data_IF_395675401711
#
_entry.id   IF_395675401711
#
_cell.length_a   1.000
_cell.length_b   1.000
_cell.length_c   1.000
_cell.angle_alpha   90.00
_cell.angle_beta   90.00
_cell.angle_gamma   90.00
#
_symmetry.space_group_name_H-M   'P 1'
#
loop_
_entity.id
_entity.type
_entity.pdbx_description
1 polymer ?
#
# COMPACT_ATOMS: atom_id res chain seq x y z
N UNK A 1 24.42 7.13 -27.84
CA UNK A 1 23.67 5.70 -26.34
C UNK A 1 21.93 6.66 -26.13
N UNK A 2 21.29 6.15 -26.30
CA UNK A 2 19.70 6.89 -26.14
C UNK A 2 19.71 6.06 -25.05
N UNK A 3 20.25 6.39 -23.96
CA UNK A 3 20.10 5.86 -22.28
C UNK A 3 18.23 5.06 -21.98
N UNK A 4 17.23 5.82 -22.80
CA UNK A 4 16.13 5.75 -22.42
C UNK A 4 16.00 4.32 -23.45
N UNK A 5 16.26 4.12 -24.05
CA UNK A 5 16.25 2.85 -25.11
C UNK A 5 16.67 1.83 -24.36
N UNK A 6 18.43 2.15 -24.20
CA UNK A 6 18.87 1.21 -23.09
C UNK A 6 18.14 0.77 -21.69
N UNK A 7 17.44 1.93 -21.00
CA UNK A 7 16.50 1.29 -19.63
C UNK A 7 15.27 0.25 -20.49
N UNK A 8 14.47 0.87 -21.62
CA UNK A 8 13.54 0.06 -22.57
C UNK A 8 13.69 -1.44 -22.16
N UNK A 9 15.10 -1.72 -22.89
CA UNK A 9 15.97 -3.15 -23.03
C UNK A 9 16.06 -3.90 -21.97
N UNK A 10 16.28 -2.85 -20.74
CA UNK A 10 16.67 -3.83 -19.26
C UNK A 10 15.41 -4.45 -18.76
N UNK A 11 14.17 -3.35 -19.18
CA UNK A 11 12.96 -3.83 -18.77
C UNK A 11 12.74 -4.99 -19.30
N UNK A 12 12.69 -5.01 -20.75
CA UNK A 12 12.17 -5.98 -21.57
C UNK A 12 12.74 -7.32 -21.13
N UNK A 13 14.27 -7.23 -21.13
CA UNK A 13 14.95 -8.52 -20.68
C UNK A 13 14.73 -9.16 -18.81
N UNK A 14 13.64 -8.18 -18.32
CA UNK A 14 13.35 -8.69 -16.90
C UNK A 14 14.78 -8.89 -16.12
N UNK A 15 15.68 -8.16 -16.11
CA UNK A 15 16.61 -7.94 -15.43
C UNK A 15 16.62 -7.01 -14.12
N UNK A 16 16.49 -7.09 -13.26
CA UNK A 16 16.60 -5.45 -12.29
C UNK A 16 17.66 -4.61 -11.84
N UNK A 17 18.68 -5.96 -11.87
CA UNK A 17 19.96 -5.82 -12.28
C UNK A 17 20.74 -4.51 -12.70
N UNK A 18 20.41 -4.93 -14.45
CA UNK A 18 20.41 -4.29 -15.37
C UNK A 18 19.79 -2.62 -15.41
N UNK A 19 18.36 -3.09 -15.14
CA UNK A 19 17.28 -2.02 -14.68
C UNK A 19 18.16 -0.97 -13.60
N UNK A 20 18.81 -1.73 -12.50
CA UNK A 20 19.21 -0.18 -11.75
C UNK A 20 20.72 -0.05 -12.22
N UNK A 21 21.28 -0.48 -12.56
CA UNK A 21 22.51 0.26 -13.11
C UNK A 21 21.96 1.27 -14.02
N UNK A 22 21.56 1.06 -14.80
CA UNK A 22 20.68 2.07 -15.77
C UNK A 22 20.79 3.14 -15.05
N UNK A 23 19.31 2.86 -14.22
CA UNK A 23 19.16 3.93 -13.17
C UNK A 23 20.29 4.65 -12.25
N UNK A 24 21.22 3.91 -11.83
CA UNK A 24 22.60 4.34 -11.11
C UNK A 24 23.11 4.99 -12.07
N UNK A 25 22.99 5.21 -13.29
CA UNK A 25 23.75 6.11 -14.17
C UNK A 25 23.25 7.30 -14.54
N UNK A 26 22.48 7.29 -13.47
CA UNK A 26 21.38 8.53 -13.65
C UNK A 26 20.14 9.31 -14.59
N UNK A 27 20.12 8.18 -15.51
CA UNK A 27 18.85 8.17 -16.59
C UNK A 27 17.64 8.88 -16.25
N UNK A 28 17.05 9.53 -16.53
CA UNK A 28 15.32 9.93 -16.28
C UNK A 28 14.64 8.92 -16.25
N UNK A 29 14.04 8.68 -15.22
CA UNK A 29 12.94 7.68 -14.62
C UNK A 29 11.90 7.80 -15.67
N UNK A 30 11.14 8.85 -16.35
CA UNK A 30 10.53 9.45 -17.13
C UNK A 30 10.82 9.91 -18.35
N UNK A 31 10.60 9.27 -19.34
CA UNK A 31 10.91 8.91 -20.72
C UNK A 31 9.43 9.19 -21.50
N UNK A 32 9.47 10.73 -22.06
CA UNK A 32 8.81 10.85 -23.38
C UNK A 32 9.58 10.03 -24.53
N UNK A 33 8.72 9.28 -25.79
CA UNK A 33 8.87 8.41 -26.68
C UNK A 33 9.10 9.85 -27.94
N UNK A 34 9.28 11.29 -27.59
CA UNK A 34 8.93 12.33 -28.15
C UNK A 34 7.35 12.05 -28.76
N UNK A 35 6.60 11.33 -28.85
CA UNK A 35 4.69 11.48 -28.77
C UNK A 35 4.35 12.41 -27.81
N UNK A 36 4.71 12.40 -26.77
CA UNK A 36 4.39 13.30 -25.40
C UNK A 36 3.39 12.74 -24.49
N UNK A 37 4.08 11.48 -24.57
CA UNK A 37 3.09 10.06 -23.80
C UNK A 37 4.46 10.22 -22.11
N UNK A 38 3.99 10.78 -21.35
CA UNK A 38 4.69 10.21 -20.35
C UNK A 38 5.03 8.67 -19.05
N UNK A 39 5.40 8.54 -18.86
CA UNK A 39 5.70 7.28 -18.05
C UNK A 39 5.53 5.68 -19.03
N UNK A 40 5.85 5.99 -19.98
CA UNK A 40 6.27 4.33 -21.01
C UNK A 40 7.14 3.53 -20.17
N UNK A 41 8.59 3.85 -19.19
CA UNK A 41 9.21 2.54 -19.22
C UNK A 41 8.01 1.79 -17.69
N UNK A 42 7.15 2.67 -17.34
CA UNK A 42 6.51 2.11 -15.99
C UNK A 42 5.47 1.00 -16.47
N UNK A 43 4.71 1.68 -17.74
CA UNK A 43 3.48 0.99 -18.45
C UNK A 43 4.84 -0.16 -19.00
N UNK A 44 5.11 0.06 -19.41
CA UNK A 44 6.07 -1.64 -20.52
C UNK A 44 6.11 -2.57 -19.05
N UNK A 45 6.78 -1.95 -17.74
CA UNK A 45 7.17 -3.02 -17.04
C UNK A 45 5.92 -3.55 -16.52
N UNK A 46 4.74 -2.64 -16.37
CA UNK A 46 3.43 -3.21 -16.23
C UNK A 46 2.98 -4.22 -16.72
N UNK A 47 3.06 -4.25 -17.87
CA UNK A 47 2.37 -5.11 -19.43
C UNK A 47 3.34 -6.40 -19.12
N UNK A 48 4.54 -6.21 -18.86
CA UNK A 48 5.46 -7.67 -19.22
C UNK A 48 4.98 -8.46 -17.64
N UNK A 49 4.89 -7.83 -16.46
CA UNK A 49 4.57 -8.65 -15.39
C UNK A 49 5.31 -7.86 -14.01
N UNK A 50 6.62 -7.71 -14.31
CA UNK A 50 7.99 -7.30 -13.23
C UNK A 50 7.26 -6.40 -12.24
N UNK A 51 6.83 -6.60 -11.05
CA UNK A 51 6.22 -6.27 -9.96
C UNK A 51 7.71 -5.51 -9.38
N UNK A 52 8.69 -6.38 -9.18
CA UNK A 52 9.55 -5.95 -8.58
C UNK A 52 10.41 -4.20 -9.15
N UNK A 53 10.17 -4.50 -10.72
CA UNK A 53 11.15 -3.69 -11.55
C UNK A 53 10.42 -2.20 -11.46
N UNK A 54 8.56 -2.30 -11.35
CA UNK A 54 7.68 -1.92 -10.93
C UNK A 54 8.00 -0.83 -9.40
N UNK A 55 8.26 -1.41 -8.62
CA UNK A 55 8.48 -1.24 -7.37
C UNK A 55 9.76 -0.23 -7.56
N UNK A 56 10.85 -0.77 -8.23
CA UNK A 56 12.06 0.26 -8.40
C UNK A 56 11.90 1.60 -8.95
N UNK A 57 11.07 1.24 -10.23
CA UNK A 57 10.93 2.42 -10.61
C UNK A 57 10.05 3.62 -9.97
N UNK A 58 9.20 3.46 -9.51
CA UNK A 58 8.15 4.32 -8.39
C UNK A 58 8.93 4.80 -7.29
N UNK A 59 10.03 4.06 -6.80
CA UNK A 59 11.03 4.30 -5.84
C UNK A 59 11.88 5.11 -5.99
N UNK A 60 12.20 4.99 -7.51
CA UNK A 60 13.19 6.52 -7.77
C UNK A 60 11.79 7.41 -8.59
N UNK A 61 10.56 7.45 -7.95
CA UNK A 61 9.76 8.97 -8.52
C UNK A 61 9.31 8.58 -9.51
N UNK A 62 9.15 7.29 -10.17
CA UNK A 62 7.85 6.82 -11.54
C UNK A 62 6.50 7.73 -10.89
N UNK A 63 5.96 8.52 -12.06
CA UNK A 63 4.60 8.68 -11.93
C UNK A 63 3.50 7.32 -12.25
N UNK A 64 2.85 7.06 -11.12
CA UNK A 64 2.17 6.12 -11.08
C UNK A 64 0.92 6.49 -11.28
N UNK A 65 0.45 7.30 -11.19
CA UNK A 65 -0.87 8.34 -11.86
C UNK A 65 -0.61 9.24 -12.91
N UNK A 66 -1.13 9.16 -14.07
CA UNK A 66 -1.40 9.97 -15.25
C UNK A 66 -2.24 10.87 -14.84
N UNK A 67 -2.41 12.06 -15.50
CA UNK A 67 -3.51 12.89 -15.57
C UNK A 67 -5.06 12.32 -16.24
N UNK A 68 -5.06 11.48 -17.17
CA UNK A 68 -5.76 10.58 -17.61
C UNK A 68 -5.51 9.07 -17.39
N UNK A 69 -6.22 8.74 -16.06
CA UNK A 69 -6.01 7.39 -16.08
C UNK A 69 -6.93 6.44 -16.80
N UNK A 70 -7.71 6.78 -17.70
CA UNK A 70 -8.34 6.54 -18.51
C UNK A 70 -7.95 6.04 -19.72
N UNK A 71 -6.46 6.77 -20.41
CA UNK A 71 -6.17 6.22 -21.21
C UNK A 71 -5.17 4.72 -21.52
N UNK A 72 -5.38 4.22 -22.27
CA UNK A 72 -4.63 2.78 -22.88
C UNK A 72 -3.31 3.02 -22.43
N UNK A 73 -2.41 4.24 -22.27
CA UNK A 73 -1.34 4.94 -21.69
C UNK A 73 -1.07 4.74 -20.23
N UNK A 74 -2.41 4.39 -18.87
CA UNK A 74 -1.65 4.52 -17.44
C UNK A 74 -0.95 3.10 -17.38
N UNK A 75 -0.29 3.35 -16.58
CA UNK A 75 0.36 2.14 -16.19
C UNK A 75 -0.58 0.82 -15.80
N UNK A 76 -2.07 1.47 -14.98
CA UNK A 76 -3.28 0.30 -14.52
C UNK A 76 -3.31 -0.49 -15.59
N UNK A 77 -4.27 0.48 -16.74
CA UNK A 77 -4.47 0.01 -17.94
C UNK A 77 -3.52 -1.25 -18.83
N UNK A 78 -2.59 -0.74 -18.36
CA UNK A 78 -1.54 -1.80 -19.35
C UNK A 78 -1.26 -3.06 -18.42
N UNK A 79 -0.93 -2.84 -17.15
CA UNK A 79 -1.32 -3.70 -16.25
C UNK A 79 -2.25 -4.87 -16.77
N UNK A 80 -3.44 -4.30 -16.62
CA UNK A 80 -4.75 -5.05 -16.86
C UNK A 80 -4.98 -5.77 -17.99
N UNK A 81 -4.27 -4.82 -19.14
CA UNK A 81 -4.01 -5.63 -20.39
C UNK A 81 -3.42 -6.47 -20.71
N UNK A 82 -2.35 -7.01 -19.73
CA UNK A 82 -1.09 -7.93 -19.38
C UNK A 82 -1.64 -8.98 -19.09
N UNK A 83 -3.07 -8.40 -18.49
CA UNK A 83 -3.59 -9.80 -17.06
C UNK A 83 -2.49 -10.27 -16.23
N UNK A 84 -1.88 -9.27 -15.72
CA UNK A 84 -1.03 -9.24 -14.48
C UNK A 84 -1.41 -8.52 -13.24
N UNK A 85 -2.58 -9.56 -12.57
CA UNK A 85 -2.99 -8.94 -11.29
C UNK A 85 -2.10 -8.69 -10.24
N UNK A 86 -0.78 -9.67 -9.91
CA UNK A 86 0.01 -9.21 -9.48
C UNK A 86 0.79 -7.71 -9.57
N UNK A 87 0.99 -7.27 -10.29
CA UNK A 87 1.60 -5.80 -10.63
C UNK A 87 0.23 -5.11 -10.52
N UNK A 88 -1.01 -5.36 -11.05
CA UNK A 88 -2.04 -4.40 -10.16
C UNK A 88 -2.27 -4.10 -9.17
N UNK A 89 -2.56 -5.31 -8.28
CA UNK A 89 -2.02 -5.10 -6.83
C UNK A 89 -0.62 -4.22 -6.06
N UNK A 90 0.41 -4.54 -6.74
CA UNK A 90 1.59 -3.92 -6.63
C UNK A 90 1.29 -1.53 -6.84
N UNK A 91 0.29 -1.59 -8.13
CA UNK A 91 0.31 -0.53 -8.18
C UNK A 91 -0.91 0.11 -7.42
N UNK A 92 -1.81 -0.66 -7.16
CA UNK A 92 -2.66 -0.02 -5.95
C UNK A 92 -2.23 -0.16 -4.44
N UNK A 93 -0.96 -1.05 -3.89
CA UNK A 93 -0.29 -0.57 -3.05
C UNK A 93 0.49 0.37 -3.02
N UNK A 94 0.56 1.01 -4.19
CA UNK A 94 1.96 2.21 -4.49
C UNK A 94 0.78 3.43 -4.53
N UNK A 95 -0.35 3.37 -4.38
CA UNK A 95 -1.87 4.50 -4.40
C UNK A 95 -1.83 5.07 -6.00
N UNK A 96 -1.73 4.07 -6.94
CA UNK A 96 -2.52 4.05 -7.94
C UNK A 96 -4.00 4.24 -8.17
N UNK A 97 -4.73 5.39 -8.50
CA UNK A 97 -5.86 5.40 -8.65
C UNK A 97 -6.46 5.03 -9.18
N UNK A 98 -7.37 4.23 -9.49
CA UNK A 98 -8.36 3.14 -10.62
C UNK A 98 -9.49 3.72 -10.94
N UNK A 99 -9.78 4.56 -11.96
CA UNK A 99 -10.52 4.96 -12.53
C UNK A 99 -12.00 4.42 -12.47
N UNK A 100 -13.35 4.89 -11.93
CA UNK A 100 -14.78 3.98 -11.85
C UNK A 100 -14.95 3.52 -13.28
N UNK A 101 -15.44 2.11 -13.17
CA UNK A 101 -15.56 0.85 -14.14
C UNK A 101 -14.66 0.81 -14.83
N UNK A 102 -13.15 0.65 -14.43
CA UNK A 102 -12.19 -0.26 -15.06
C UNK A 102 -12.23 -1.50 -14.80
N UNK A 103 -12.60 -2.25 -15.48
CA UNK A 103 -12.54 -3.91 -15.05
C UNK A 103 -10.92 -4.27 -14.99
N UNK A 104 -10.53 -4.61 -13.53
CA UNK A 104 -8.81 -4.78 -13.34
C UNK A 104 -9.16 -6.14 -13.43
N UNK A 105 -10.32 -6.91 -13.83
CA UNK A 105 -9.95 -8.21 -13.17
C UNK A 105 -9.93 -8.74 -11.54
N UNK A 106 -9.51 -7.92 -11.10
CA UNK A 106 -9.68 -8.30 -9.51
C UNK A 106 -10.84 -8.33 -8.52
N UNK A 107 -11.08 -9.32 -8.05
CA UNK A 107 -12.01 -8.74 -6.75
C UNK A 107 -12.14 -7.61 -5.86
N UNK A 108 -13.26 -6.78 -5.49
CA UNK A 108 -13.22 -5.93 -4.47
C UNK A 108 -12.24 -6.05 -3.08
N UNK A 109 -12.20 -7.13 -3.22
CA UNK A 109 -12.07 -7.73 -1.60
C UNK A 109 -10.61 -7.40 -1.76
N UNK A 110 -9.81 -8.00 -2.69
CA UNK A 110 -8.19 -7.87 -3.11
C UNK A 110 -8.01 -6.12 -3.53
N UNK A 111 -8.98 -5.70 -4.10
CA UNK A 111 -8.19 -4.17 -3.93
C UNK A 111 -8.66 -3.56 -2.42
N UNK A 112 -9.64 -3.65 -2.09
CA UNK A 112 -9.48 -3.28 -0.72
C UNK A 112 -8.07 -3.29 0.49
N UNK A 113 -7.18 -5.08 0.21
CA UNK A 113 -6.51 -5.70 0.86
C UNK A 113 -5.35 -4.92 0.19
N UNK A 114 -4.88 -4.86 -1.16
CA UNK A 114 -4.30 -3.87 -1.29
C UNK A 114 -4.37 -2.47 -0.87
N UNK A 115 -4.94 -1.93 -1.20
CA UNK A 115 -5.66 -0.44 -0.38
C UNK A 115 -5.17 -0.61 0.51
N UNK A 116 -5.25 -1.24 1.53
CA UNK A 116 -4.99 -1.20 2.96
C UNK A 116 -3.86 -1.45 3.30
N UNK A 117 -2.71 -2.25 2.24
CA UNK A 117 -1.64 -2.67 2.58
C UNK A 117 -0.81 -1.07 2.28
N UNK A 118 -1.23 -0.47 1.24
CA UNK A 118 -0.82 0.69 0.67
C UNK A 118 -0.86 1.85 1.75
N UNK A 119 -2.03 1.80 2.41
CA UNK A 119 -2.17 2.83 3.65
C UNK A 119 -0.96 2.66 4.99
N UNK A 120 -0.80 1.39 5.39
CA UNK A 120 -0.04 0.76 5.99
C UNK A 120 1.30 1.17 5.70
N UNK A 121 2.07 0.55 4.18
CA UNK A 121 3.14 0.89 3.69
C UNK A 121 3.51 2.63 3.48
N UNK A 122 2.82 3.05 3.27
CA UNK A 122 2.90 4.73 3.09
C UNK A 122 2.91 5.50 4.36
N UNK A 123 1.83 5.34 5.56
CA UNK A 123 1.99 5.40 6.47
C UNK A 123 3.50 5.30 7.22
N UNK A 124 4.84 4.14 7.05
CA UNK A 124 5.72 4.39 7.41
C UNK A 124 6.67 5.25 6.75
N UNK A 125 6.44 4.99 5.94
CA UNK A 125 7.39 6.13 4.66
C UNK A 125 6.60 7.71 5.06
N UNK A 126 5.49 8.12 5.27
CA UNK A 126 5.38 9.24 5.47
C UNK A 126 5.24 9.91 6.59
N UNK A 127 5.42 9.02 7.98
CA UNK A 127 5.74 9.17 8.85
C UNK A 127 6.99 9.93 9.66
N UNK A 128 7.70 9.76 8.06
CA UNK A 128 8.65 11.72 8.33
C UNK A 128 8.16 12.42 7.53
N UNK A 129 7.57 12.49 7.00
CA UNK A 129 7.15 14.04 6.23
C UNK A 129 5.84 14.27 6.60
N UNK A 130 4.73 14.04 6.90
CA UNK A 130 3.60 14.79 7.42
C UNK A 130 3.03 14.34 8.69
N UNK A 131 3.83 14.52 9.87
CA UNK A 131 2.99 14.48 11.36
C UNK A 131 2.38 15.85 11.40
N UNK A 132 1.48 16.32 10.64
CA UNK A 132 0.00 17.12 11.10
C UNK A 132 -0.92 16.69 10.64
N UNK A 133 -1.89 16.44 11.47
CA UNK A 133 -3.56 16.18 11.83
C UNK A 133 -3.50 15.11 11.86
N UNK A 134 -3.93 13.92 11.92
CA UNK A 134 -4.92 14.15 13.14
C UNK A 134 -4.30 12.52 13.62
N UNK A 135 -3.78 12.50 14.77
CA UNK A 135 -3.94 11.28 15.95
C UNK A 135 -5.32 10.86 15.85
N UNK A 136 -5.63 9.57 15.73
CA UNK A 136 -7.07 8.97 15.82
C UNK A 136 -6.91 9.14 17.32
N UNK A 137 -8.11 10.04 17.48
CA UNK A 137 -8.35 9.64 19.12
C UNK A 137 -8.71 8.57 19.77
N UNK A 138 -7.66 8.10 20.28
CA UNK A 138 -8.37 6.87 21.13
C UNK A 138 -8.99 7.66 22.50
N UNK A 139 -10.47 8.02 22.58
CA UNK A 139 -10.50 7.53 24.10
C UNK A 139 -10.46 6.82 25.08
N UNK A 140 -9.26 6.54 25.71
CA UNK A 140 -8.56 5.85 26.65
C UNK A 140 -10.07 5.81 27.66
N UNK A 141 -10.65 5.05 27.68
CA UNK A 141 -12.12 5.02 29.03
C UNK A 141 -11.35 4.45 30.12
N UNK A 142 -11.09 5.63 31.25
CA UNK A 142 -9.90 5.43 32.16
C UNK A 142 -11.64 5.09 32.44
N UNK A 143 -11.28 3.76 33.14
CA UNK A 143 -11.48 2.74 34.23
C UNK A 143 -11.08 3.32 35.13
N UNK A 144 -11.93 4.18 35.83
CA UNK A 144 -11.82 5.03 37.69
C UNK A 144 -11.53 3.86 38.23
N UNK A 145 -10.34 3.24 38.59
CA UNK A 145 -10.14 2.39 39.97
C UNK A 145 -11.09 2.77 40.96
N UNK A 146 -12.45 1.42 40.76
CA UNK A 146 -12.97 1.44 42.07
C UNK A 146 -12.15 1.15 43.28
N UNK A 147 -11.26 1.61 43.61
CA UNK A 147 -10.72 1.27 44.96
C UNK A 147 -11.92 1.71 46.27
N UNK A 148 -11.87 0.81 46.71
CA UNK A 148 -13.14 -0.32 47.65
C UNK A 148 -14.23 -0.88 47.36
N UNK A 149 -13.82 -1.86 46.57
CA UNK A 149 -14.61 -3.40 46.52
C UNK A 149 -13.77 -3.90 47.12
N UNK A 150 -14.21 -3.65 49.03
CA UNK A 150 -13.23 -4.59 50.31
C UNK A 150 -13.83 -5.88 49.84
N UNK A 151 -13.35 -6.86 48.85
CA UNK A 151 -13.68 -8.07 48.59
C UNK A 151 -13.89 -8.62 50.35
N UNK A 152 -12.91 -8.52 51.16
CA UNK A 152 -13.24 -8.60 52.86
C UNK A 152 -14.34 -8.92 53.28
N UNK A 153 -15.51 -8.10 52.67
CA UNK A 153 -16.84 -7.35 53.45
C UNK A 153 -17.65 -8.65 52.52
N UNK A 154 -17.30 -9.10 51.38
CA UNK A 154 -18.13 -10.19 51.25
C UNK A 154 -17.34 -11.18 51.51
N UNK A 155 -16.65 -11.85 51.95
CA UNK A 155 -16.27 -12.91 52.11
C UNK A 155 -16.55 -13.18 53.75
N UNK A 156 -16.50 -11.83 54.54
CA UNK A 156 -17.15 -11.74 55.65
C UNK A 156 -18.69 -11.96 55.72
N UNK A 157 -19.54 -11.79 54.77
CA UNK A 157 -20.78 -12.06 54.57
C UNK A 157 -21.12 -13.55 54.31
N UNK A 158 -19.81 -14.15 53.43
CA UNK A 158 -20.17 -15.48 53.18
C UNK A 158 -20.10 -15.95 54.54
N UNK A 159 -18.86 -16.06 54.61
CA UNK A 159 -18.69 -16.94 56.65
C UNK A 159 -19.85 -16.97 57.03
N UNK A 160 -20.30 -15.56 56.94
CA UNK A 160 -21.73 -15.44 58.87
C UNK A 160 -23.25 -16.16 57.66
N UNK A 161 -23.27 -16.12 56.53
CA UNK A 161 -24.23 -16.86 55.84
C UNK A 161 -23.96 -18.10 55.91
N UNK A 162 -22.85 -19.06 55.87
CA UNK A 162 -22.47 -20.11 55.78
C UNK A 162 -22.76 -21.00 57.23
N UNK A 163 -21.83 -19.80 57.99
CA UNK A 163 -22.61 -20.21 59.78
C UNK A 163 -23.96 -20.27 60.59
N UNK A 164 -24.78 -19.54 59.55
CA UNK A 164 -26.50 -20.05 60.16
C UNK A 164 -26.99 -20.85 59.37
N UNK A 165 -26.61 -21.34 58.00
CA UNK A 165 -27.22 -22.58 56.99
C UNK A 165 -26.66 -24.02 58.08
N UNK A 166 -25.79 -23.92 58.78
CA UNK A 166 -25.19 -24.94 59.74
C UNK A 166 -26.10 -25.38 61.27
N UNK A 167 -26.64 -23.94 61.19
CA UNK A 167 -27.96 -23.64 62.88
C UNK A 167 -29.04 -24.38 62.37
N UNK A 168 -29.36 -24.54 61.23
CA UNK A 168 -30.56 -25.00 60.32
C UNK A 168 -30.97 -26.35 60.40
#
# INVERSE_FOLDING_TARGET
>A
MNAAIDLLRAIRTGRLQDVRAVLDAGTSVEIDDGRGDPGLPLGVACFMGYADIVRELVSRGAKVNLPDNSQATSPLSMAVRGSRNEVVKVLIELGADIPAGMKTGLTEQEIMIARWKGQRYGASTSAHAERSAEAPLFEEIEMTRCYGTDTAVLDADMIRAAREMDKK
#
